data_IF_443072316162
#
_entry.id   IF_443072316162
#
_cell.length_a   1.000
_cell.length_b   1.000
_cell.length_c   1.000
_cell.angle_alpha   90.00
_cell.angle_beta   90.00
_cell.angle_gamma   90.00
#
_symmetry.space_group_name_H-M   'P 1'
#
loop_
_entity.id
_entity.type
_entity.pdbx_description
1 polymer ?
#
# COMPACT_ATOMS: atom_id res chain seq x y z
N UNK A 1 5.59 9.21 18.26
CA UNK A 1 6.13 9.28 16.84
C UNK A 1 6.19 8.21 15.38
N UNK A 2 5.10 8.09 14.70
CA UNK A 2 4.86 6.36 14.61
C UNK A 2 5.46 6.68 12.95
N UNK A 3 5.45 7.79 12.47
CA UNK A 3 6.41 7.82 10.61
C UNK A 3 7.60 7.82 11.12
N UNK A 4 8.05 8.17 11.82
CA UNK A 4 9.63 8.93 11.69
C UNK A 4 10.42 9.53 11.14
N UNK A 5 9.32 10.44 10.74
CA UNK A 5 9.49 12.07 10.02
C UNK A 5 10.22 12.78 11.08
N UNK A 6 11.11 13.58 10.59
CA UNK A 6 11.72 14.49 11.45
C UNK A 6 10.67 16.34 11.20
N UNK A 7 10.44 16.49 12.22
CA UNK A 7 9.23 17.90 12.41
C UNK A 7 10.15 19.03 12.98
N UNK A 8 10.02 19.99 12.04
CA UNK A 8 10.87 21.14 12.67
C UNK A 8 9.51 22.13 12.10
N UNK A 9 9.63 22.98 13.34
CA UNK A 9 8.80 24.27 13.57
C UNK A 9 8.81 25.27 13.70
N UNK A 10 8.22 26.28 12.93
CA UNK A 10 9.14 27.73 12.80
C UNK A 10 8.13 28.45 12.92
N UNK A 11 8.01 29.75 13.58
CA UNK A 11 6.89 30.65 14.04
C UNK A 11 6.39 31.84 12.76
N UNK A 12 7.21 31.88 12.05
CA UNK A 12 6.41 32.67 10.54
C UNK A 12 6.91 32.01 9.26
N UNK A 13 7.03 32.93 8.08
CA UNK A 13 6.69 32.99 7.04
C UNK A 13 8.86 32.35 6.58
N UNK A 14 9.12 34.11 7.21
CA UNK A 14 10.53 34.36 7.05
C UNK A 14 11.51 33.49 7.81
N UNK A 15 10.99 33.07 8.98
CA UNK A 15 11.51 31.58 9.88
C UNK A 15 11.86 30.56 8.95
N UNK A 16 10.72 30.61 8.11
CA UNK A 16 10.93 29.49 7.22
C UNK A 16 11.89 29.00 6.34
N UNK A 17 11.81 30.43 5.69
CA UNK A 17 12.56 30.63 4.77
C UNK A 17 14.04 30.69 5.17
N UNK A 18 14.58 31.55 6.39
CA UNK A 18 15.74 31.23 6.68
C UNK A 18 16.12 29.88 6.92
N UNK A 19 15.66 28.81 7.64
CA UNK A 19 15.56 27.78 8.01
C UNK A 19 15.75 26.59 6.85
N UNK A 20 14.74 26.79 5.68
CA UNK A 20 15.58 26.41 3.89
C UNK A 20 16.59 26.87 3.80
N UNK A 21 17.54 28.09 4.00
CA UNK A 21 18.55 28.53 3.26
C UNK A 21 19.63 28.34 3.80
N UNK A 22 19.41 27.64 5.30
CA UNK A 22 20.08 27.42 6.14
C UNK A 22 20.52 26.12 5.46
N UNK A 23 19.56 25.06 5.24
CA UNK A 23 19.42 23.61 5.30
C UNK A 23 20.33 23.82 3.53
N UNK A 24 20.26 24.35 2.93
CA UNK A 24 20.77 24.36 1.27
C UNK A 24 22.50 24.65 1.76
N UNK A 25 22.28 25.79 2.13
CA UNK A 25 23.79 26.22 2.73
C UNK A 25 24.59 24.91 3.08
N UNK A 26 24.50 24.32 4.46
CA UNK A 26 24.79 23.09 4.35
C UNK A 26 24.99 21.97 4.23
N UNK A 27 24.23 21.82 3.18
CA UNK A 27 24.24 20.55 1.83
C UNK A 27 25.52 21.20 1.01
N UNK A 28 24.75 22.34 0.45
CA UNK A 28 26.12 22.66 -0.59
C UNK A 28 27.59 22.61 -0.08
N UNK A 29 27.73 23.06 1.42
CA UNK A 29 29.03 23.00 2.25
C UNK A 29 29.63 21.42 2.34
N UNK A 30 29.23 20.19 2.05
CA UNK A 30 29.05 19.02 2.55
C UNK A 30 29.17 18.43 1.81
N UNK A 31 28.53 18.70 -0.06
CA UNK A 31 28.78 18.24 -0.96
C UNK A 31 30.26 18.79 -1.68
N UNK A 32 31.35 18.13 -1.30
CA UNK A 32 32.42 18.61 -2.02
C UNK A 32 32.76 17.99 -3.11
N UNK A 33 32.95 18.38 -4.12
CA UNK A 33 33.34 18.81 -5.50
C UNK A 33 32.78 17.25 -6.33
N UNK A 34 32.50 16.09 -5.91
CA UNK A 34 32.24 15.01 -7.50
C UNK A 34 30.92 14.31 -6.47
N UNK A 35 29.54 14.84 -6.62
CA UNK A 35 28.64 14.13 -6.64
C UNK A 35 28.31 12.87 -7.33
N UNK A 36 28.78 11.28 -6.65
CA UNK A 36 28.33 9.83 -8.08
C UNK A 36 27.28 9.82 -7.56
N UNK A 37 26.50 10.03 -8.29
CA UNK A 37 24.68 9.14 -8.13
C UNK A 37 25.17 7.96 -8.46
N UNK A 38 24.75 6.72 -7.35
CA UNK A 38 24.65 5.24 -7.76
C UNK A 38 23.66 5.15 -7.71
N UNK A 39 23.04 4.33 -9.42
CA UNK A 39 21.43 3.80 -9.75
C UNK A 39 21.57 2.81 -9.31
N UNK A 40 22.45 2.10 -8.31
CA UNK A 40 21.96 0.79 -8.12
C UNK A 40 21.28 0.43 -6.93
N UNK A 41 20.60 -0.48 -6.64
CA UNK A 41 19.40 -0.47 -5.52
C UNK A 41 19.91 -1.33 -4.62
N UNK A 42 21.37 -1.89 -4.82
CA UNK A 42 22.39 -2.48 -3.96
C UNK A 42 22.22 -2.47 -2.54
N UNK A 43 21.46 -2.96 -1.50
CA UNK A 43 21.97 -2.63 -0.05
C UNK A 43 23.39 -2.92 0.04
N UNK A 44 24.07 -3.74 -0.86
CA UNK A 44 25.88 -4.81 -0.29
C UNK A 44 26.13 -3.74 -1.07
N UNK A 45 26.77 -2.20 -1.71
CA UNK A 45 27.77 -1.47 -1.34
C UNK A 45 28.07 -0.72 -0.22
N UNK A 46 29.89 -1.10 0.00
CA UNK A 46 30.04 -0.39 1.42
C UNK A 46 30.54 1.16 0.95
N UNK A 47 29.79 1.58 2.20
CA UNK A 47 29.77 3.33 2.32
C UNK A 47 30.99 3.89 1.93
N UNK A 48 31.39 4.89 0.38
CA UNK A 48 32.34 4.96 0.13
C UNK A 48 32.57 6.99 0.60
N UNK A 49 33.07 7.22 1.22
CA UNK A 49 33.41 8.88 1.64
C UNK A 49 33.37 9.23 0.57
N UNK A 50 32.43 10.29 0.64
CA UNK A 50 32.06 11.49 -1.05
C UNK A 50 31.08 10.80 -1.77
N UNK A 51 30.96 9.32 -1.56
CA UNK A 51 29.52 8.98 -2.29
C UNK A 51 27.95 9.14 -1.55
N UNK A 52 27.30 9.62 -2.37
CA UNK A 52 25.82 9.67 -1.76
C UNK A 52 24.85 9.07 -2.77
N UNK A 53 24.34 7.34 -1.72
CA UNK A 53 23.27 7.05 -3.09
C UNK A 53 21.64 7.82 -3.09
N UNK A 54 21.87 8.55 -4.37
CA UNK A 54 20.87 9.13 -4.83
C UNK A 54 19.94 8.79 -5.89
N UNK A 55 19.03 9.08 -5.87
CA UNK A 55 18.04 8.77 -7.61
C UNK A 55 18.37 10.07 -8.74
N UNK A 56 18.40 9.69 -9.76
CA UNK A 56 18.09 10.64 -10.59
C UNK A 56 16.74 11.66 -10.53
N UNK A 57 16.33 13.14 -10.46
CA UNK A 57 15.73 14.04 -10.31
C UNK A 57 14.26 13.03 -11.34
N UNK A 58 14.69 12.66 -12.28
CA UNK A 58 13.31 11.55 -13.36
C UNK A 58 12.86 10.26 -12.51
N UNK A 59 13.88 9.78 -11.94
CA UNK A 59 13.08 8.25 -10.95
C UNK A 59 12.47 9.01 -9.91
N UNK A 60 12.97 10.19 -8.90
CA UNK A 60 12.60 10.56 -7.86
C UNK A 60 10.77 10.85 -8.12
N UNK A 61 10.65 11.58 -9.00
CA UNK A 61 9.78 12.26 -9.91
C UNK A 61 8.25 11.04 -10.11
N UNK A 62 8.77 10.01 -10.91
CA UNK A 62 8.00 8.72 -10.74
C UNK A 62 7.81 7.90 -9.71
N UNK A 63 8.56 8.31 -8.92
CA UNK A 63 8.10 7.78 -7.68
C UNK A 63 7.35 8.05 -6.57
N UNK A 64 7.68 9.64 -6.66
CA UNK A 64 7.03 10.96 -5.74
C UNK A 64 5.51 10.84 -6.62
N UNK A 65 5.25 10.24 -7.36
CA UNK A 65 3.85 10.35 -7.93
C UNK A 65 2.78 9.83 -7.05
N UNK A 66 1.71 10.86 -6.19
CA UNK A 66 1.84 10.20 -4.88
C UNK A 66 0.24 9.34 -5.16
N UNK A 67 0.39 9.28 -6.72
CA UNK A 67 -1.28 8.28 -6.69
C UNK A 67 -0.43 7.33 -7.80
N UNK A 68 0.26 6.17 -7.91
CA UNK A 68 0.19 5.40 -9.14
C UNK A 68 -1.59 4.70 -9.18
N UNK A 69 -1.61 4.81 -10.23
CA UNK A 69 -2.70 3.35 -10.87
C UNK A 69 -2.91 2.49 -9.69
N UNK A 70 -3.91 2.40 -9.26
CA UNK A 70 -4.58 1.01 -8.44
C UNK A 70 -4.78 -0.13 -9.29
N UNK A 71 -3.86 -1.37 -8.99
CA UNK A 71 -3.75 -2.46 -9.18
C UNK A 71 -5.52 -2.85 -9.33
N UNK A 72 -5.79 -3.92 -10.36
CA UNK A 72 -7.09 -4.52 -9.90
C UNK A 72 -7.59 -5.34 -8.72
N UNK A 73 -6.27 -5.23 -7.94
CA UNK A 73 -6.16 -6.08 -6.42
C UNK A 73 -6.51 -4.89 -5.62
N UNK A 74 -6.16 -3.52 -5.67
CA UNK A 74 -6.04 -2.71 -4.95
C UNK A 74 -7.42 -2.50 -4.78
N UNK A 75 -8.00 -1.91 -6.61
CA UNK A 75 -9.74 -2.13 -6.60
C UNK A 75 -10.22 -3.05 -6.14
N UNK A 76 -10.04 -4.19 -5.91
CA UNK A 76 -11.24 -5.47 -5.28
C UNK A 76 -10.92 -4.63 -4.09
N UNK A 77 -9.92 -4.83 -3.25
CA UNK A 77 -9.74 -4.94 -1.82
C UNK A 77 -10.87 -3.53 -1.41
N UNK A 78 -10.56 -2.30 -2.40
CA UNK A 78 -11.65 -1.37 -2.32
C UNK A 78 -13.38 -1.72 -1.92
N UNK A 79 -13.74 -2.26 -3.69
CA UNK A 79 -15.12 -3.13 -3.65
C UNK A 79 -15.63 -3.55 -1.77
N UNK A 80 -14.53 -4.21 -1.61
CA UNK A 80 -14.66 -5.48 -0.56
C UNK A 80 -14.59 -4.19 0.84
N UNK A 81 -13.77 -3.72 0.96
CA UNK A 81 -14.22 -2.48 1.89
C UNK A 81 -15.59 -1.85 2.23
N UNK A 82 -16.17 -1.83 0.99
CA UNK A 82 -18.24 -1.23 0.99
C UNK A 82 -18.86 -2.03 1.75
N UNK A 83 -17.97 -3.12 2.00
CA UNK A 83 -19.36 -3.91 2.66
C UNK A 83 -19.28 -4.29 3.96
N UNK A 84 -20.21 -3.55 4.80
CA UNK A 84 -19.95 -3.59 6.37
C UNK A 84 -19.75 -4.98 7.03
N UNK A 85 -18.63 -5.15 7.53
CA UNK A 85 -18.34 -6.25 8.08
C UNK A 85 -16.57 -6.12 7.27
N UNK A 86 -16.55 -6.13 6.28
CA UNK A 86 -15.29 -6.41 6.03
C UNK A 86 -13.91 -5.67 6.36
N UNK A 87 -13.37 -5.88 7.48
CA UNK A 87 -11.64 -5.51 7.94
C UNK A 87 -10.62 -5.92 7.10
N UNK A 88 -9.79 -5.30 6.85
CA UNK A 88 -8.50 -5.47 5.81
C UNK A 88 -7.95 -6.57 6.57
N UNK A 89 -7.79 -7.63 7.33
CA UNK A 89 -7.60 -9.16 7.71
C UNK A 89 -8.37 -9.57 7.00
N UNK A 90 -9.72 -9.45 6.93
CA UNK A 90 -10.97 -10.55 6.39
C UNK A 90 -10.22 -10.39 4.58
N UNK A 91 -10.30 -9.10 4.35
CA UNK A 91 -10.21 -8.56 2.84
C UNK A 91 -8.57 -9.70 2.44
N UNK A 92 -7.68 -9.61 3.38
CA UNK A 92 -6.77 -10.14 2.75
C UNK A 92 -6.56 -11.88 2.88
N UNK A 93 -7.78 -12.19 3.81
CA UNK A 93 -8.10 -13.74 3.20
C UNK A 93 -8.63 -14.39 2.23
N UNK A 94 -9.46 -13.52 1.87
CA UNK A 94 -10.39 -13.24 0.48
C UNK A 94 -9.65 -13.36 -0.89
N UNK A 95 -8.74 -12.46 -1.08
CA UNK A 95 -7.59 -11.80 -1.75
C UNK A 95 -6.40 -12.58 -1.79
N UNK A 96 -6.24 -13.54 -0.69
CA UNK A 96 -5.14 -14.66 -1.34
C UNK A 96 -5.83 -16.11 -1.69
N UNK A 97 -6.54 -16.09 -1.96
CA UNK A 97 -8.11 -17.64 -2.72
C UNK A 97 -8.01 -16.90 -3.49
N UNK A 98 -8.74 -15.83 -3.84
CA UNK A 98 -9.76 -15.01 -4.83
C UNK A 98 -9.37 -13.68 -5.32
N UNK A 99 -7.80 -13.33 -5.58
CA UNK A 99 -6.91 -11.81 -6.00
C UNK A 99 -7.76 -10.87 -7.12
N UNK A 100 -8.61 -11.44 -7.29
CA UNK A 100 -9.58 -10.97 -8.39
C UNK A 100 -11.23 -10.90 -8.60
N UNK A 101 -11.90 -9.97 -8.73
CA UNK A 101 -13.47 -10.02 -8.44
C UNK A 101 -13.61 -11.21 -9.31
N UNK A 102 -12.89 -11.63 -10.67
CA UNK A 102 -13.67 -12.29 -11.82
C UNK A 102 -13.64 -13.53 -11.34
N UNK A 103 -12.33 -13.96 -10.34
CA UNK A 103 -11.95 -15.16 -10.15
C UNK A 103 -13.17 -15.80 -8.80
N UNK A 104 -13.19 -14.94 -7.92
CA UNK A 104 -14.34 -14.56 -6.80
C UNK A 104 -15.77 -15.10 -7.66
N UNK A 105 -16.09 -14.40 -8.78
CA UNK A 105 -17.73 -14.64 -9.60
C UNK A 105 -17.25 -15.99 -10.33
N UNK A 106 -16.34 -16.57 -10.72
CA UNK A 106 -16.25 -17.97 -11.51
C UNK A 106 -16.31 -19.05 -10.25
N UNK A 107 -15.73 -18.88 -8.90
CA UNK A 107 -16.22 -19.64 -8.16
C UNK A 107 -16.98 -19.76 -7.33
N UNK A 108 -17.99 -18.55 -7.33
CA UNK A 108 -19.73 -18.51 -6.98
C UNK A 108 -20.14 -19.43 -7.90
N UNK A 109 -20.34 -19.06 -9.50
CA UNK A 109 -20.94 -20.11 -10.42
C UNK A 109 -20.74 -21.26 -10.71
N UNK A 110 -19.55 -21.76 -9.96
CA UNK A 110 -18.79 -23.37 -9.61
C UNK A 110 -20.11 -23.78 -8.18
N UNK A 111 -20.22 -22.84 -7.35
CA UNK A 111 -20.96 -23.70 -6.66
C UNK A 111 -22.80 -23.77 -7.39
N UNK A 112 -23.19 -25.06 -6.31
CA UNK A 112 -24.49 -26.17 -7.47
C UNK A 112 -25.51 -25.77 -6.71
N UNK A 113 -25.40 -24.65 -5.02
CA UNK A 113 -26.97 -24.46 -4.79
C UNK A 113 -26.59 -22.94 -4.07
N UNK A 114 -27.32 -22.09 -4.19
CA UNK A 114 -27.55 -20.95 -3.63
C UNK A 114 -27.13 -21.39 -2.11
N UNK A 115 -26.80 -22.56 -1.51
CA UNK A 115 -26.75 -22.29 0.01
C UNK A 115 -25.57 -22.39 -0.10
N UNK A 116 -24.85 -22.95 -0.91
CA UNK A 116 -22.93 -23.08 -1.20
C UNK A 116 -22.55 -21.83 -1.59
N UNK A 117 -22.89 -21.29 -2.56
CA UNK A 117 -22.82 -19.99 -2.69
C UNK A 117 -22.83 -18.63 -1.06
N UNK A 118 -24.22 -18.98 -0.68
CA UNK A 118 -23.96 -17.47 0.69
C UNK A 118 -23.15 -18.50 1.56
N UNK A 119 -22.82 -19.85 1.62
CA UNK A 119 -21.66 -19.92 2.76
C UNK A 119 -20.38 -19.78 2.21
N UNK A 120 -19.83 -19.88 0.68
CA UNK A 120 -18.65 -19.90 0.22
C UNK A 120 -17.27 -19.40 0.78
N UNK A 121 -17.42 -18.44 1.62
CA UNK A 121 -16.55 -18.07 2.55
C UNK A 121 -16.61 -17.73 4.25
N UNK A 122 -17.55 -18.44 4.45
CA UNK A 122 -18.14 -18.55 5.80
C UNK A 122 -16.59 -18.93 6.41
N UNK A 123 -16.35 -20.46 5.95
CA UNK A 123 -14.95 -21.09 6.72
C UNK A 123 -13.53 -20.15 6.88
N UNK A 124 -13.50 -18.91 5.85
CA UNK A 124 -12.08 -18.79 5.50
C UNK A 124 -12.04 -17.92 6.68
N UNK A 125 -10.73 -18.17 7.34
CA UNK A 125 -9.87 -17.51 8.16
C UNK A 125 -8.73 -16.55 7.99
N UNK A 126 -8.92 -15.46 8.41
CA UNK A 126 -8.01 -14.38 8.55
C UNK A 126 -6.33 -15.35 9.30
N UNK A 127 -5.36 -14.97 8.59
CA UNK A 127 -3.96 -15.45 8.99
C UNK A 127 -3.57 -15.11 10.69
N UNK A 128 -4.10 -13.43 10.87
CA UNK A 128 -4.15 -13.55 12.39
C UNK A 128 -4.91 -13.73 13.40
N UNK A 129 -5.88 -14.25 12.84
CA UNK A 129 -7.28 -14.40 13.73
C UNK A 129 -7.46 -16.27 13.92
N UNK A 130 -8.21 -16.18 14.97
CA UNK A 130 -8.80 -17.26 15.39
C UNK A 130 -10.04 -17.48 14.69
N UNK A 131 -10.98 -16.49 14.02
CA UNK A 131 -12.41 -16.42 13.90
C UNK A 131 -12.16 -16.23 12.17
N UNK A 132 -13.57 -17.25 11.63
CA UNK A 132 -13.72 -17.50 10.41
C UNK A 132 -14.33 -15.83 9.95
N UNK A 133 -14.85 -15.33 8.76
CA UNK A 133 -15.15 -15.16 8.27
C UNK A 133 -16.81 -14.52 8.67
N UNK A 134 -17.44 -15.90 8.66
CA UNK A 134 -18.87 -16.12 9.24
C UNK A 134 -19.86 -15.80 8.24
N UNK A 135 -21.01 -16.72 8.59
CA UNK A 135 -22.38 -17.27 7.60
C UNK A 135 -22.84 -15.67 7.33
N UNK A 136 -23.12 -14.98 8.02
CA UNK A 136 -24.00 -13.58 7.77
C UNK A 136 -23.02 -12.48 6.64
N UNK A 137 -21.56 -12.38 6.92
CA UNK A 137 -20.31 -11.57 6.14
C UNK A 137 -20.35 -12.54 4.80
N UNK A 138 -20.23 -13.68 4.70
CA UNK A 138 -20.10 -14.83 3.50
C UNK A 138 -21.41 -14.42 2.42
N UNK A 139 -22.83 -14.10 3.25
CA UNK A 139 -24.14 -13.95 2.75
C UNK A 139 -23.88 -12.65 1.87
N UNK A 140 -23.64 -11.58 2.67
CA UNK A 140 -23.58 -9.99 2.24
C UNK A 140 -22.34 -9.96 1.05
N UNK A 141 -21.54 -10.70 1.23
CA UNK A 141 -20.54 -10.74 -0.33
C UNK A 141 -21.32 -11.50 -1.29
N UNK A 142 -22.04 -13.08 -1.20
CA UNK A 142 -22.19 -13.43 -2.19
C UNK A 142 -23.74 -12.76 -2.65
N UNK A 143 -24.49 -11.60 -2.06
CA UNK A 143 -25.26 -10.86 -2.92
C UNK A 143 -24.56 -9.73 -3.31
N UNK A 144 -23.64 -9.00 -2.66
CA UNK A 144 -22.83 -7.99 -3.83
C UNK A 144 -22.41 -8.64 -4.72
N UNK A 145 -21.88 -9.74 -5.14
CA UNK A 145 -20.92 -10.52 -6.28
C UNK A 145 -21.88 -11.11 -7.58
N UNK A 146 -23.48 -11.50 -6.95
CA UNK A 146 -24.08 -12.45 -7.36
C UNK A 146 -25.48 -11.60 -8.02
N UNK A 147 -25.85 -10.60 -7.68
CA UNK A 147 -26.73 -9.80 -7.88
C UNK A 147 -26.86 -8.92 -9.53
N UNK A 148 -26.96 -9.66 -10.30
CA UNK A 148 -27.76 -8.99 -11.69
C UNK A 148 -28.90 -8.15 -11.85
#
# INVERSE_FOLDING_TARGET
MIDGLHIMTTKSLEDTVDLLAALSRRLQSRVSNDLYVNHQKSNDMPFKLNTLNALSWCEFVKLANKSPDPSIRDIFAKHLMQIPGCSGPKITSIMEKYPTPCILMDAYDKQPTMSGKSNMLAQLKPADSNRCIGTALSQSIAFAFNTL
#
